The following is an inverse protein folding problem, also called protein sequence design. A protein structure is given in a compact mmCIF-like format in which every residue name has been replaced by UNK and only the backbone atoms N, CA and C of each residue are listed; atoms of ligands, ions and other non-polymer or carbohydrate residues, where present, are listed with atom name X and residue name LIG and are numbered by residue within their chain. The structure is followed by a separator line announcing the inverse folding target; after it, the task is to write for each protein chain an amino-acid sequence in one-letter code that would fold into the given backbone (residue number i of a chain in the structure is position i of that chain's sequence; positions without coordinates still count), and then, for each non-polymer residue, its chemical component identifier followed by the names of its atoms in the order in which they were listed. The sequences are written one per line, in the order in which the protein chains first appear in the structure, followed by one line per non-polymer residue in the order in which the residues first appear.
data_IF_095872133352
#
_entry.id   IF_095872133352
#
_cell.length_a   1.000
_cell.length_b   1.000
_cell.length_c   1.000
_cell.angle_alpha   90.00
_cell.angle_beta   90.00
_cell.angle_gamma   90.00
#
_symmetry.space_group_name_H-M   'P 1'
#
loop_
_entity.id
_entity.type
_entity.pdbx_description
1 polymer ?
#
# COMPACT_ATOMS: atom_id res chain seq x y z
N UNK A 1 44.07 -26.44 66.51
CA UNK A 1 43.22 -27.48 65.99
C UNK A 1 42.91 -26.05 65.25
N UNK A 2 42.56 -26.31 63.76
CA UNK A 2 42.41 -26.50 62.62
C UNK A 2 41.16 -27.47 62.51
N UNK A 3 40.43 -26.53 61.91
CA UNK A 3 39.27 -27.57 60.96
C UNK A 3 38.89 -26.55 59.93
N UNK A 4 39.62 -26.62 59.14
CA UNK A 4 39.29 -27.07 57.70
C UNK A 4 38.12 -26.29 56.61
N UNK A 5 38.61 -25.28 55.88
CA UNK A 5 37.41 -25.08 54.90
C UNK A 5 38.10 -25.72 53.84
N UNK A 6 36.75 -26.61 53.20
CA UNK A 6 37.32 -26.96 51.44
C UNK A 6 36.15 -27.05 50.99
N UNK A 7 35.94 -26.18 50.08
CA UNK A 7 35.46 -26.70 48.81
C UNK A 7 34.16 -26.71 48.24
N UNK A 8 33.80 -25.53 47.44
CA UNK A 8 32.79 -26.10 46.59
C UNK A 8 32.72 -24.95 45.44
N UNK A 9 33.34 -24.86 44.31
CA UNK A 9 32.98 -24.23 43.21
C UNK A 9 31.60 -23.96 42.84
N UNK A 10 30.94 -23.22 41.90
CA UNK A 10 29.65 -23.41 41.04
C UNK A 10 30.21 -23.28 39.75
N UNK A 11 29.99 -24.29 38.83
CA UNK A 11 30.28 -24.27 37.39
C UNK A 11 29.34 -22.92 36.68
N UNK A 12 30.02 -22.89 36.01
CA UNK A 12 29.50 -21.99 34.69
C UNK A 12 28.53 -22.73 33.74
N UNK A 13 27.37 -21.94 33.98
CA UNK A 13 25.91 -22.54 33.14
C UNK A 13 24.85 -21.36 32.78
N UNK A 14 25.08 -20.91 31.55
CA UNK A 14 24.58 -20.29 30.74
C UNK A 14 23.22 -20.05 30.37
N UNK A 15 22.22 -19.28 30.89
CA UNK A 15 21.03 -18.86 29.68
C UNK A 15 20.14 -17.83 29.80
N UNK A 16 20.01 -17.10 29.02
CA UNK A 16 18.77 -16.25 28.65
C UNK A 16 18.97 -14.48 29.34
N UNK A 17 19.05 -13.51 28.85
CA UNK A 17 18.89 -12.64 28.96
C UNK A 17 17.08 -12.37 28.77
N UNK A 18 16.66 -12.00 29.47
CA UNK A 18 15.00 -11.60 29.25
C UNK A 18 14.68 -10.26 28.92
N UNK A 19 14.69 -10.10 27.55
CA UNK A 19 14.67 -8.80 26.83
C UNK A 19 12.77 -8.38 27.23
N UNK A 20 12.53 -7.54 28.33
CA UNK A 20 11.46 -6.81 28.47
C UNK A 20 11.32 -5.86 27.59
N UNK A 21 10.40 -5.93 26.80
CA UNK A 21 9.87 -4.92 25.73
C UNK A 21 8.77 -4.08 26.79
N UNK A 22 8.81 -3.45 27.38
CA UNK A 22 8.32 -2.16 27.77
C UNK A 22 7.36 -1.45 26.24
N UNK A 23 6.33 -2.07 26.37
CA UNK A 23 5.43 -1.17 25.53
C UNK A 23 4.80 0.32 26.18
N UNK A 24 5.50 1.53 26.09
CA UNK A 24 4.46 2.54 26.87
C UNK A 24 3.65 2.95 25.44
N UNK A 25 2.45 2.41 25.95
CA UNK A 25 1.31 2.70 25.58
C UNK A 25 0.79 4.25 25.40
N UNK A 26 1.19 4.86 24.92
CA UNK A 26 0.85 6.28 25.01
C UNK A 26 -0.80 6.67 24.35
N UNK A 27 -1.65 6.67 25.01
CA UNK A 27 -3.24 6.64 24.47
C UNK A 27 -2.82 7.95 24.51
N UNK A 28 -3.22 8.84 22.92
CA UNK A 28 -3.39 9.53 23.06
C UNK A 28 -5.31 9.50 21.87
N UNK A 29 -6.56 10.03 22.78
CA UNK A 29 -7.88 10.00 21.82
C UNK A 29 -7.44 11.03 21.43
N UNK A 30 -7.40 10.92 19.98
CA UNK A 30 -7.99 12.13 19.16
C UNK A 30 -9.18 11.43 18.64
N UNK A 31 -10.14 12.47 19.13
CA UNK A 31 -11.49 13.15 18.99
C UNK A 31 -11.06 13.74 18.07
N UNK A 32 -10.82 13.70 16.80
CA UNK A 32 -11.40 14.57 15.48
C UNK A 32 -12.63 15.92 15.86
N UNK A 33 -12.32 16.58 16.90
CA UNK A 33 -12.82 18.03 16.58
C UNK A 33 -12.11 18.76 15.28
N UNK A 34 -13.55 18.25 14.19
CA UNK A 34 -12.87 18.95 13.25
C UNK A 34 -13.36 20.67 13.25
N UNK A 35 -11.56 21.20 13.00
CA UNK A 35 -11.76 22.13 13.30
C UNK A 35 -12.46 23.12 12.30
N UNK A 36 -13.07 23.96 12.46
CA UNK A 36 -13.78 25.34 11.26
C UNK A 36 -12.97 25.76 10.48
N UNK A 37 -12.52 25.29 9.46
CA UNK A 37 -11.66 25.63 8.49
C UNK A 37 -11.67 24.05 7.16
N UNK A 38 -12.71 23.97 6.24
CA UNK A 38 -12.10 23.18 5.65
C UNK A 38 -11.00 22.87 5.08
N UNK A 39 -10.05 21.58 5.00
CA UNK A 39 -9.23 21.00 4.06
C UNK A 39 -8.81 21.38 2.71
N UNK A 40 -7.49 21.33 2.18
CA UNK A 40 -8.13 21.04 0.86
C UNK A 40 -8.80 20.44 0.30
N UNK A 41 -9.56 20.78 -0.87
CA UNK A 41 -11.03 19.98 -1.51
C UNK A 41 -10.02 18.91 -2.77
N UNK A 42 -10.14 18.47 -2.57
CA UNK A 42 -10.03 17.43 -4.42
C UNK A 42 -10.61 18.22 -5.42
N UNK A 43 -10.60 18.55 -6.28
CA UNK A 43 -11.00 19.08 -7.66
C UNK A 43 -10.42 18.64 -8.81
N UNK A 44 -10.33 17.25 -9.04
CA UNK A 44 -9.69 16.40 -10.16
C UNK A 44 -9.07 15.08 -9.92
N UNK A 45 -9.55 14.27 -10.35
CA UNK A 45 -8.72 13.25 -9.98
C UNK A 45 -8.81 11.81 -11.27
N UNK A 46 -7.88 11.87 -12.01
CA UNK A 46 -7.83 11.05 -12.82
C UNK A 46 -7.58 9.26 -12.23
N UNK A 47 -8.52 8.83 -12.20
CA UNK A 47 -7.43 6.98 -12.17
C UNK A 47 -7.12 6.67 -12.97
N UNK A 48 -7.52 6.74 -14.27
CA UNK A 48 -6.72 6.06 -15.40
C UNK A 48 -6.97 4.63 -15.14
N UNK A 49 -8.21 4.15 -15.19
CA UNK A 49 -8.63 2.82 -14.83
C UNK A 49 -9.56 2.22 -16.40
N UNK A 50 -9.93 2.95 -17.13
CA UNK A 50 -10.37 2.74 -18.14
C UNK A 50 -9.88 1.40 -19.21
N UNK A 51 -10.82 1.08 -19.85
CA UNK A 51 -9.85 -0.36 -19.81
C UNK A 51 -9.78 0.01 -21.57
N UNK A 52 -10.37 1.18 -22.21
CA UNK A 52 -10.42 1.45 -23.39
C UNK A 52 -10.78 2.68 -23.64
N UNK A 53 -10.18 3.53 -24.97
CA UNK A 53 -11.78 5.05 -25.65
C UNK A 53 -10.96 5.80 -25.37
N UNK A 54 -11.08 7.17 -25.44
CA UNK A 54 -10.33 8.55 -26.12
C UNK A 54 -10.32 9.76 -24.77
N UNK A 55 -10.94 9.04 -23.69
CA UNK A 55 -11.31 9.76 -22.52
C UNK A 55 -10.79 9.29 -21.00
N UNK A 56 -10.12 10.00 -21.05
CA UNK A 56 -9.70 9.72 -19.05
C UNK A 56 -10.98 10.28 -18.20
N UNK A 57 -11.33 9.74 -17.37
CA UNK A 57 -12.93 10.13 -16.40
C UNK A 57 -12.39 10.94 -15.41
N UNK A 58 -12.20 12.28 -15.30
CA UNK A 58 -12.35 12.95 -14.18
C UNK A 58 -13.30 12.63 -12.87
N UNK A 59 -13.19 12.01 -11.51
CA UNK A 59 -14.16 11.23 -10.78
C UNK A 59 -14.71 11.98 -9.65
N UNK A 60 -13.75 13.38 -9.73
CA UNK A 60 -14.79 14.45 -9.26
C UNK A 60 -15.83 14.97 -10.41
N UNK A 61 -15.34 15.31 -11.29
CA UNK A 61 -16.19 15.44 -12.56
C UNK A 61 -16.27 17.10 -13.01
N UNK A 62 -16.13 17.11 -14.11
CA UNK A 62 -16.12 18.43 -15.00
C UNK A 62 -14.85 18.82 -15.77
N UNK A 63 -13.73 17.52 -15.28
CA UNK A 63 -12.91 18.57 -16.03
C UNK A 63 -12.21 16.94 -16.93
N UNK A 64 -12.82 15.90 -17.03
CA UNK A 64 -12.77 14.58 -18.54
C UNK A 64 -11.25 14.92 -19.20
N UNK A 65 -10.41 14.41 -19.39
CA UNK A 65 -9.09 14.26 -20.24
C UNK A 65 -9.12 13.70 -21.63
N UNK A 66 -8.76 14.60 -22.73
CA UNK A 66 -9.02 13.70 -24.21
C UNK A 66 -7.54 12.85 -24.70
N UNK A 67 -7.82 11.66 -24.56
CA UNK A 67 -6.29 11.11 -24.88
C UNK A 67 -5.64 11.34 -26.43
N UNK A 68 -5.00 12.13 -26.12
CA UNK A 68 -3.86 12.58 -27.48
C UNK A 68 -2.91 11.48 -27.63
N UNK A 69 -3.02 11.18 -29.07
CA UNK A 69 -1.55 10.25 -29.68
C UNK A 69 -2.53 8.84 -29.19
N UNK A 70 -1.07 7.45 -29.28
CA UNK A 70 -1.65 6.06 -29.30
C UNK A 70 -1.22 5.68 -27.58
N UNK A 71 -1.77 6.52 -26.85
CA UNK A 71 -1.78 5.91 -25.69
C UNK A 71 -2.19 4.28 -25.34
N UNK A 72 -1.37 3.60 -25.02
CA UNK A 72 -1.91 2.25 -23.86
C UNK A 72 -2.70 1.97 -23.03
N UNK A 73 -4.13 1.63 -22.98
CA UNK A 73 -4.96 1.67 -21.53
C UNK A 73 -4.46 0.24 -21.03
N UNK A 74 -3.82 0.10 -19.82
CA UNK A 74 -4.15 -1.14 -19.28
C UNK A 74 -5.01 -0.98 -18.12
N UNK A 75 -5.51 -1.99 -18.03
CA UNK A 75 -6.99 -2.65 -17.18
C UNK A 75 -6.46 -2.83 -15.64
N UNK A 76 -5.27 -3.56 -16.04
CA UNK A 76 -4.40 -4.35 -14.99
C UNK A 76 -3.20 -3.97 -14.73
N UNK A 77 -2.88 -3.92 -13.64
CA UNK A 77 -1.57 -3.94 -13.20
C UNK A 77 -1.20 -2.23 -12.74
N UNK A 78 -1.79 -1.74 -12.84
CA UNK A 78 -1.66 -0.20 -12.16
C UNK A 78 -1.66 -0.19 -10.40
N UNK A 79 -1.11 0.69 -10.25
CA UNK A 79 -0.95 0.60 -8.59
C UNK A 79 -2.14 1.06 -8.17
N UNK A 80 -3.31 1.28 -8.74
CA UNK A 80 -4.64 1.46 -8.23
C UNK A 80 -5.36 0.89 -8.69
N UNK A 81 -6.07 -0.57 -9.09
CA UNK A 81 -6.31 -1.43 -10.17
C UNK A 81 -5.51 -0.75 -12.06
N UNK A 82 -6.17 0.03 -12.69
CA UNK A 82 -5.44 0.67 -14.06
C UNK A 82 -4.20 1.01 -14.06
N UNK A 83 -4.06 1.66 -15.55
CA UNK A 83 -2.85 2.21 -15.83
C UNK A 83 -3.32 2.65 -17.30
N UNK A 84 -2.26 4.12 -17.58
CA UNK A 84 -2.14 4.52 -19.41
C UNK A 84 -0.57 4.18 -19.43
N UNK A 85 0.02 4.31 -20.69
CA UNK A 85 1.22 3.81 -21.18
C UNK A 85 1.42 4.82 -21.92
N UNK A 86 2.34 5.67 -21.57
CA UNK A 86 2.89 6.64 -22.52
C UNK A 86 4.26 6.74 -23.09
N UNK A 87 3.99 6.92 -24.21
CA UNK A 87 5.31 6.20 -25.27
C UNK A 87 6.48 7.44 -25.53
N UNK A 88 6.21 8.65 -25.16
CA UNK A 88 7.61 9.52 -24.77
C UNK A 88 7.84 10.38 -25.95
N UNK A 89 6.93 10.26 -26.78
CA UNK A 89 6.78 11.08 -28.56
C UNK A 89 5.70 12.22 -28.06
N UNK A 90 4.40 12.14 -28.65
CA UNK A 90 3.70 12.61 -28.84
C UNK A 90 2.14 12.67 -27.87
N UNK A 91 2.36 11.23 -26.95
CA UNK A 91 0.93 11.02 -25.81
C UNK A 91 0.97 12.16 -25.03
N UNK A 92 0.02 12.53 -25.00
CA UNK A 92 -0.77 13.26 -23.59
C UNK A 92 -1.86 13.23 -23.54
N UNK A 93 -2.71 13.33 -22.21
CA UNK A 93 -3.92 13.45 -21.80
C UNK A 93 -4.20 15.01 -21.60
N UNK A 94 -4.94 15.74 -22.48
CA UNK A 94 -5.77 17.30 -22.63
C UNK A 94 -6.71 17.15 -21.25
N UNK A 95 -6.46 17.94 -20.14
CA UNK A 95 -7.48 17.75 -19.42
C UNK A 95 -8.03 19.05 -19.21
N UNK A 96 -8.04 20.03 -20.36
CA UNK A 96 -8.68 21.70 -20.36
C UNK A 96 -7.90 22.18 -19.41
N UNK A 97 -8.53 23.58 -19.36
CA UNK A 97 -7.94 25.14 -18.96
C UNK A 97 -9.43 25.72 -18.13
N UNK A 98 -10.08 24.46 -17.27
CA UNK A 98 -10.94 25.22 -16.40
C UNK A 98 -10.37 25.78 -15.48
N UNK A 99 -11.22 26.82 -14.75
CA UNK A 99 -11.25 27.80 -13.59
C UNK A 99 -11.21 27.58 -12.41
N UNK A 100 -10.77 26.39 -12.44
CA UNK A 100 -10.51 25.33 -11.15
C UNK A 100 -9.08 25.39 -11.05
N UNK A 101 -8.49 25.28 -12.14
CA UNK A 101 -6.89 25.23 -11.73
C UNK A 101 -6.12 26.42 -11.87
N UNK A 102 -6.95 27.92 -11.48
CA UNK A 102 -6.36 28.64 -11.89
C UNK A 102 -6.05 29.22 -10.13
N UNK A 103 -5.45 28.19 -9.20
CA UNK A 103 -4.77 27.83 -8.02
C UNK A 103 -3.95 29.00 -7.92
N UNK A 104 -3.92 30.15 -6.81
CA UNK A 104 -3.03 31.08 -6.44
C UNK A 104 -2.52 30.87 -5.02
N UNK A 105 -3.10 30.54 -4.05
CA UNK A 105 -2.70 30.22 -2.50
C UNK A 105 -2.22 29.31 -2.35
N UNK A 106 -2.40 27.89 -3.00
CA UNK A 106 -2.06 26.76 -2.65
C UNK A 106 -2.77 25.88 -3.47
N UNK A 107 -1.77 24.30 -3.46
CA UNK A 107 -1.89 23.17 -4.32
C UNK A 107 -1.28 21.91 -3.61
N UNK A 108 -2.18 20.73 -3.95
CA UNK A 108 -1.63 19.52 -3.67
C UNK A 108 -1.75 19.20 -5.45
N UNK A 109 -0.73 18.69 -6.04
CA UNK A 109 -0.71 17.13 -7.07
C UNK A 109 0.23 16.14 -6.49
N UNK A 110 -0.51 14.82 -6.86
CA UNK A 110 0.05 13.95 -7.04
C UNK A 110 -0.27 12.23 -7.76
N UNK A 111 0.41 11.53 -8.42
CA UNK A 111 0.27 10.43 -9.03
C UNK A 111 1.22 9.32 -8.48
N UNK A 112 0.64 8.22 -8.97
CA UNK A 112 1.26 6.50 -9.12
C UNK A 112 2.13 7.04 -10.48
N UNK A 113 3.07 7.02 -10.82
CA UNK A 113 4.07 6.73 -12.04
C UNK A 113 5.18 5.63 -11.56
N UNK A 114 5.20 5.24 -13.14
CA UNK A 114 6.60 4.27 -13.43
C UNK A 114 6.86 4.51 -14.71
N UNK A 115 8.63 5.14 -13.97
CA UNK A 115 9.54 5.75 -15.48
C UNK A 115 9.95 4.86 -16.32
N UNK A 116 9.46 4.65 -17.37
CA UNK A 116 10.35 3.52 -18.50
C UNK A 116 11.77 4.11 -18.67
N UNK A 117 11.37 5.57 -19.03
CA UNK A 117 12.69 6.27 -19.51
C UNK A 117 13.11 8.09 -19.44
N UNK A 118 13.85 8.30 -19.30
CA UNK A 118 14.37 9.76 -18.98
C UNK A 118 14.71 10.30 -20.22
N UNK A 119 14.26 10.66 -21.30
CA UNK A 119 14.47 11.46 -22.41
C UNK A 119 15.04 13.03 -22.76
N UNK A 120 14.07 13.60 -21.88
CA UNK A 120 13.58 15.28 -21.68
C UNK A 120 14.03 15.52 -20.34
N UNK A 121 14.69 16.55 -20.19
CA UNK A 121 14.96 17.76 -18.99
C UNK A 121 13.44 18.04 -18.50
N UNK A 122 13.38 17.64 -17.10
CA UNK A 122 11.82 18.23 -16.75
C UNK A 122 10.58 17.56 -17.54
N UNK A 123 10.85 16.00 -17.60
CA UNK A 123 9.67 14.94 -17.67
C UNK A 123 8.49 15.51 -17.23
N UNK A 124 7.59 15.43 -18.35
CA UNK A 124 5.87 16.29 -17.35
C UNK A 124 5.28 14.53 -16.59
N UNK A 125 4.85 14.71 -15.40
CA UNK A 125 3.88 14.24 -15.09
C UNK A 125 2.41 14.48 -14.86
N UNK A 126 2.56 15.72 -15.01
CA UNK A 126 1.32 16.97 -14.44
C UNK A 126 1.64 18.28 -14.66
N UNK A 127 0.94 18.88 -15.52
CA UNK A 127 1.13 20.55 -15.69
C UNK A 127 0.13 21.15 -15.97
N UNK A 128 0.15 22.43 -15.23
CA UNK A 128 -0.79 23.56 -16.08
C UNK A 128 0.40 24.48 -16.80
N UNK A 129 1.49 23.91 -17.39
CA UNK A 129 2.60 24.78 -18.00
C UNK A 129 3.55 25.49 -16.93
N UNK A 130 4.78 25.80 -17.39
CA UNK A 130 5.67 26.68 -16.51
C UNK A 130 5.34 27.40 -15.61
N UNK A 131 4.49 28.50 -16.51
CA UNK A 131 4.34 30.15 -15.43
C UNK A 131 3.16 29.71 -14.79
N UNK A 132 2.86 28.39 -14.65
CA UNK A 132 2.06 27.93 -13.14
C UNK A 132 2.11 27.04 -12.27
N UNK A 133 2.06 25.79 -12.69
CA UNK A 133 2.60 25.16 -11.57
C UNK A 133 2.83 23.58 -12.07
N UNK A 134 3.89 22.67 -11.96
CA UNK A 134 4.19 21.11 -12.42
C UNK A 134 4.86 20.44 -11.86
N UNK A 135 4.39 18.91 -12.07
CA UNK A 135 4.92 17.78 -11.34
C UNK A 135 5.98 17.08 -12.45
N UNK A 136 6.88 16.31 -12.05
CA UNK A 136 7.53 16.24 -13.13
C UNK A 136 9.08 15.36 -13.04
N UNK A 137 10.21 14.92 -13.62
CA UNK A 137 10.72 14.66 -13.45
C UNK A 137 11.99 16.18 -12.83
N UNK A 138 13.61 15.85 -12.45
CA UNK A 138 14.01 16.63 -11.62
C UNK A 138 15.28 16.70 -13.45
N UNK A 139 15.59 17.54 -14.05
CA UNK A 139 15.99 17.32 -15.35
C UNK A 139 16.49 16.70 -16.07
N UNK A 140 17.05 15.54 -16.49
CA UNK A 140 17.12 14.20 -17.21
C UNK A 140 17.35 13.44 -15.95
N UNK A 141 17.08 13.18 -14.78
CA UNK A 141 17.45 12.35 -13.63
C UNK A 141 16.17 11.50 -13.36
N UNK A 142 16.17 10.69 -12.72
CA UNK A 142 15.26 9.65 -12.02
C UNK A 142 15.01 10.01 -11.04
N UNK A 143 14.97 11.87 -10.75
CA UNK A 143 14.57 12.15 -9.48
C UNK A 143 13.19 13.02 -9.55
N UNK A 144 12.33 12.93 -8.54
CA UNK A 144 11.41 14.42 -8.83
C UNK A 144 11.43 15.21 -8.87
N UNK A 145 10.30 16.37 -9.70
CA UNK A 145 10.25 17.84 -9.58
C UNK A 145 9.49 18.50 -9.26
N UNK A 146 9.23 19.15 -7.89
CA UNK A 146 7.31 19.85 -8.29
C UNK A 146 7.96 21.80 -8.07
N UNK A 147 7.15 22.33 -9.04
CA UNK A 147 7.36 23.73 -8.76
C UNK A 147 6.20 24.63 -9.11
N UNK A 148 6.16 25.72 -8.76
CA UNK A 148 5.35 26.69 -8.96
C UNK A 148 5.92 28.55 -9.51
N UNK A 149 5.41 28.86 -10.07
CA UNK A 149 5.17 30.22 -10.64
C UNK A 149 4.50 31.04 -10.66
N UNK A 150 4.53 32.49 -9.67
CA UNK A 150 4.00 33.51 -9.32
C UNK A 150 3.61 34.42 -8.55
N UNK A 151 5.03 34.51 -8.33
CA UNK A 151 5.56 36.08 -7.39
C UNK A 151 7.05 36.50 -8.69
N UNK A 152 8.16 37.29 -8.35
CA UNK A 152 9.22 37.66 -9.04
C UNK A 152 9.71 36.47 -9.98
N UNK A 153 9.58 35.63 -8.95
CA UNK A 153 10.65 34.47 -10.14
C UNK A 153 9.76 32.92 -9.51
N UNK A 154 10.32 31.70 -10.42
CA UNK A 154 10.05 30.43 -10.90
C UNK A 154 10.31 29.97 -9.26
N UNK A 155 9.99 29.06 -8.60
CA UNK A 155 10.44 28.00 -7.34
C UNK A 155 9.93 26.79 -7.28
N UNK A 156 10.83 25.85 -7.17
CA UNK A 156 10.84 24.59 -7.37
C UNK A 156 11.35 23.84 -6.11
N UNK A 157 11.44 22.56 -6.05
CA UNK A 157 11.63 21.65 -4.49
C UNK A 157 12.37 20.34 -5.63
N UNK A 158 13.65 19.91 -5.80
CA UNK A 158 13.87 18.54 -6.47
C UNK A 158 14.54 17.68 -5.27
N UNK A 159 13.59 16.29 -5.62
CA UNK A 159 13.78 15.52 -4.69
C UNK A 159 15.23 14.80 -4.51
N UNK A 160 15.29 13.89 -4.03
CA UNK A 160 16.75 13.98 -3.82
C UNK A 160 17.20 12.30 -3.96
N UNK A 161 16.15 11.42 -3.64
CA UNK A 161 16.02 10.21 -4.31
C UNK A 161 16.41 9.28 -5.37
N UNK A 162 17.17 9.11 -6.10
CA UNK A 162 17.07 8.41 -7.33
C UNK A 162 16.25 6.94 -7.57
N UNK A 163 15.41 7.38 -8.32
CA UNK A 163 14.31 5.59 -8.68
C UNK A 163 15.09 5.04 -9.51
N UNK A 164 14.92 3.72 -9.75
CA UNK A 164 14.67 2.71 -10.54
C UNK A 164 13.88 2.93 -11.47
N UNK A 165 14.21 2.46 -13.04
CA UNK A 165 12.95 2.10 -14.09
C UNK A 165 12.49 1.26 -14.09
N UNK A 166 11.22 1.02 -14.13
CA UNK A 166 10.20 -0.11 -14.34
C UNK A 166 9.45 0.16 -12.97
N UNK A 167 10.21 0.43 -11.61
CA UNK A 167 9.11 0.65 -10.56
C UNK A 167 8.29 1.71 -10.39
N UNK A 168 7.09 1.36 -9.56
CA UNK A 168 5.89 1.94 -9.20
C UNK A 168 6.44 3.04 -8.29
N UNK A 169 6.46 4.37 -7.99
CA UNK A 169 6.23 5.41 -7.16
C UNK A 169 5.56 6.31 -7.04
N UNK A 170 4.97 6.43 -5.75
CA UNK A 170 3.92 7.51 -5.62
C UNK A 170 4.95 9.26 -5.33
N UNK A 171 4.15 9.96 -5.93
CA UNK A 171 5.10 10.87 -6.13
C UNK A 171 4.19 12.35 -5.79
N UNK A 172 4.17 12.84 -4.93
CA UNK A 172 3.60 14.17 -4.64
C UNK A 172 4.04 15.58 -4.16
N UNK A 173 3.73 16.57 -4.77
CA UNK A 173 4.06 18.10 -4.31
C UNK A 173 2.79 18.89 -3.92
N UNK A 174 3.17 19.45 -2.80
CA UNK A 174 2.56 20.52 -2.26
C UNK A 174 3.21 21.95 -1.75
N UNK A 175 2.27 22.87 -2.19
CA UNK A 175 2.55 24.29 -1.67
C UNK A 175 1.06 24.41 -1.12
N UNK A 176 1.44 25.74 0.55
CA UNK A 176 0.86 25.86 0.97
C UNK A 176 0.60 27.80 1.53
N UNK A 177 1.52 27.97 0.27
CA UNK A 177 1.57 29.88 0.04
C UNK A 177 2.77 30.08 1.64
N UNK A 178 3.61 29.19 1.81
CA UNK A 178 4.70 29.73 2.55
C UNK A 178 5.75 28.76 2.07
N UNK A 179 5.53 27.56 1.59
CA UNK A 179 6.77 26.17 1.66
C UNK A 179 6.46 25.33 0.69
N UNK A 180 6.60 25.04 -0.46
CA UNK A 180 7.12 23.77 -1.32
C UNK A 180 7.42 22.79 -0.78
N UNK A 181 6.99 21.64 -0.92
CA UNK A 181 7.45 20.13 -0.41
C UNK A 181 6.71 19.19 -1.49
N UNK A 182 7.99 18.23 -1.10
CA UNK A 182 7.81 17.22 -2.23
C UNK A 182 8.03 15.85 -1.35
N UNK A 183 7.10 15.21 -1.83
CA UNK A 183 7.19 13.27 -1.15
C UNK A 183 7.28 12.47 -2.49
N UNK A 184 7.83 11.60 -1.62
CA UNK A 184 8.17 10.29 -2.62
C UNK A 184 7.64 9.14 -1.47
N UNK A 185 6.52 8.21 -2.07
CA UNK A 185 6.16 7.26 -1.45
C UNK A 185 5.28 7.69 -0.09
N UNK A 186 4.89 8.79 0.27
CA UNK A 186 4.46 8.98 1.25
C UNK A 186 5.28 10.02 2.39
N UNK A 187 6.55 10.29 2.39
CA UNK A 187 7.58 10.60 2.92
C UNK A 187 7.97 11.55 2.49
N UNK A 188 8.52 12.84 3.23
CA UNK A 188 8.88 14.13 2.66
C UNK A 188 10.71 13.23 1.42
N UNK A 189 11.14 13.46 0.64
CA UNK A 189 12.28 13.37 0.07
C UNK A 189 13.38 14.67 -0.19
N UNK A 190 12.33 15.86 0.37
CA UNK A 190 13.56 16.80 0.31
C UNK A 190 13.05 18.40 1.80
N UNK A 191 13.90 18.54 2.11
CA UNK A 191 14.12 20.00 2.73
C UNK A 191 12.51 20.74 2.40
N UNK A 192 11.73 21.25 3.12
CA UNK A 192 10.78 21.80 2.70
C UNK A 192 11.59 23.59 2.25
N UNK A 193 11.65 23.83 0.79
CA UNK A 193 11.56 25.29 0.37
C UNK A 193 10.90 26.81 0.64
N UNK A 194 11.23 27.43 1.74
CA UNK A 194 10.59 28.68 2.06
C UNK A 194 10.05 29.55 0.78
N UNK A 195 8.81 29.80 0.32
CA UNK A 195 8.33 30.60 -0.83
C UNK A 195 7.18 31.51 -0.38
N UNK A 196 6.91 32.48 -0.75
CA UNK A 196 5.97 33.42 0.25
C UNK A 196 5.09 34.30 -1.14
N UNK A 197 5.73 33.46 -2.63
CA UNK A 197 4.96 34.21 -3.71
C UNK A 197 3.75 34.09 -4.32
N UNK A 198 2.79 33.85 -4.79
CA UNK A 198 1.59 33.21 -5.98
C UNK A 198 1.87 32.27 -6.38
N UNK A 199 0.91 31.66 -6.80
CA UNK A 199 0.57 30.63 -8.03
C UNK A 199 0.57 31.37 -9.08
N UNK A 200 0.85 31.43 -10.28
CA UNK A 200 0.65 32.47 -11.24
C UNK A 200 -0.70 31.51 -12.04
N UNK A 201 -1.31 32.35 -12.76
CA UNK A 201 -2.44 31.85 -13.98
C UNK A 201 -1.95 32.22 -15.13
N UNK A 202 -2.54 31.03 -15.94
CA UNK A 202 -1.93 31.16 -17.84
C UNK A 202 -3.74 30.38 -18.26
N UNK A 203 -3.43 30.50 -19.59
CA UNK A 203 -4.16 29.92 -20.97
C UNK A 203 -3.86 28.37 -20.82
N UNK A 204 -2.28 28.22 -20.76
CA UNK A 204 -2.24 26.51 -21.37
C UNK A 204 -3.33 25.34 -20.30
N UNK A 205 -3.76 24.32 -20.83
CA UNK A 205 -4.68 23.36 -20.16
C UNK A 205 -3.56 22.77 -19.36
N UNK A 206 -3.93 21.92 -18.51
CA UNK A 206 -3.98 20.92 -17.77
C UNK A 206 -3.39 19.68 -18.62
N UNK A 207 -2.19 19.50 -18.61
CA UNK A 207 -1.68 18.09 -18.96
C UNK A 207 -1.07 16.78 -18.20
N UNK A 208 -1.42 15.73 -18.51
CA UNK A 208 -0.80 14.34 -17.95
C UNK A 208 0.03 13.68 -18.95
N UNK A 209 1.28 13.70 -18.68
CA UNK A 209 2.40 13.53 -19.58
C UNK A 209 3.17 14.18 -20.29
N UNK A 210 2.49 15.16 -20.25
CA UNK A 210 3.06 16.81 -20.84
C UNK A 210 2.84 17.58 -20.23
N UNK A 211 3.75 18.89 -21.67
CA UNK A 211 3.59 19.97 -21.04
C UNK A 211 3.19 21.17 -22.39
N UNK A 212 2.11 21.94 -21.93
CA UNK A 212 1.61 22.66 -23.30
C UNK A 212 2.31 23.74 -23.46
N UNK A 213 3.00 24.33 -22.62
CA UNK A 213 3.75 25.51 -22.86
C UNK A 213 5.27 25.27 -22.92
N UNK A 214 5.97 24.04 -22.81
CA UNK A 214 7.21 23.31 -22.93
C UNK A 214 7.13 21.90 -23.41
N UNK A 215 6.78 22.12 -25.02
CA UNK A 215 6.54 21.13 -25.89
C UNK A 215 7.70 19.66 -26.01
N UNK A 216 8.77 19.81 -25.00
CA UNK A 216 9.36 18.97 -25.07
C UNK A 216 10.01 18.13 -24.02
N UNK A 217 8.80 18.14 -23.02
CA UNK A 217 8.57 17.53 -21.44
C UNK A 217 7.83 16.29 -22.36
N UNK A 218 7.97 15.20 -22.59
CA UNK A 218 6.82 13.91 -22.54
C UNK A 218 7.22 12.52 -22.18
N UNK A 219 6.62 12.36 -21.21
CA UNK A 219 6.39 11.43 -20.14
C UNK A 219 6.67 10.27 -21.09
N UNK A 220 7.09 8.69 -20.57
CA UNK A 220 7.61 7.78 -21.09
C UNK A 220 7.77 6.72 -19.72
N UNK A 221 6.93 5.99 -19.84
CA UNK A 221 6.13 5.28 -18.50
C UNK A 221 4.76 5.02 -18.68
N UNK A 222 4.48 4.06 -17.22
CA UNK A 222 3.11 4.79 -16.51
C UNK A 222 3.13 5.46 -15.90
N UNK A 223 1.35 6.27 -15.63
CA UNK A 223 1.31 6.92 -14.85
C UNK A 223 -0.67 6.30 -14.25
N UNK A 224 -0.89 6.93 -13.08
CA UNK A 224 -2.21 6.13 -12.16
C UNK A 224 -2.16 7.40 -11.46
N UNK A 225 -3.56 6.91 -11.37
CA UNK A 225 -4.31 8.03 -10.22
C UNK A 225 -3.95 9.50 -9.99
N UNK A 226 -4.01 9.98 -10.78
CA UNK A 226 -3.69 12.10 -10.86
C UNK A 226 -4.55 12.55 -10.37
N UNK A 227 -4.04 12.96 -9.31
CA UNK A 227 -5.18 14.05 -8.16
C UNK A 227 -4.47 15.46 -8.11
N UNK A 228 -5.28 16.17 -8.03
CA UNK A 228 -5.33 18.10 -7.92
C UNK A 228 -6.08 18.58 -6.67
N UNK A 229 -5.37 18.61 -5.56
CA UNK A 229 -6.46 19.87 -4.52
C UNK A 229 -6.18 21.26 -4.62
N UNK A 230 -7.18 22.05 -4.13
CA UNK A 230 -6.95 23.47 -3.86
C UNK A 230 -6.22 23.68 -2.41
N UNK A 231 -5.32 23.33 -2.23
CA UNK A 231 -4.41 23.56 -1.07
C UNK A 231 -3.33 22.52 -0.75
N UNK A 232 -2.83 22.63 -0.12
CA UNK A 232 -1.40 21.50 0.43
C UNK A 232 -2.35 20.96 1.58
N UNK A 233 -1.77 19.24 1.12
CA UNK A 233 -1.81 18.09 2.15
C UNK A 233 -0.94 18.47 3.13
N UNK A 234 -1.44 17.84 4.55
CA UNK A 234 -0.23 17.68 5.52
C UNK A 234 0.43 16.36 5.20
N UNK A 235 1.39 16.27 5.53
CA UNK A 235 2.37 14.92 5.68
C UNK A 235 1.40 13.92 6.10
N UNK A 236 1.19 13.88 6.80
CA UNK A 236 0.02 12.87 7.26
C UNK A 236 -1.08 12.37 6.14
N UNK A 237 -1.69 13.20 5.42
CA UNK A 237 -2.90 13.05 4.37
C UNK A 237 -2.26 12.51 3.41
N UNK A 238 -0.82 12.57 2.92
CA UNK A 238 0.34 12.47 1.77
C UNK A 238 0.13 10.91 2.04
N UNK A 239 0.66 10.55 3.30
CA UNK A 239 1.19 9.34 3.97
C UNK A 239 -0.29 8.43 3.59
N UNK A 240 -0.98 9.08 3.73
CA UNK A 240 -2.80 8.01 4.18
C UNK A 240 -2.79 8.43 2.35
N UNK A 241 -2.84 8.99 1.44
CA UNK A 241 -3.07 8.96 -0.03
C UNK A 241 -2.22 8.13 -0.26
N UNK A 242 -0.83 7.69 0.05
CA UNK A 242 0.30 6.69 -0.37
C UNK A 242 -0.28 5.29 -0.30
N UNK A 243 -0.84 5.31 1.13
CA UNK A 243 -1.94 3.56 1.55
C UNK A 243 -2.55 3.12 0.95
N UNK A 244 -3.46 4.19 0.04
CA UNK A 244 -4.83 3.54 -0.74
C UNK A 244 -4.24 2.58 -1.26
N UNK A 245 -3.41 2.30 -2.03
CA UNK A 245 -2.63 1.50 -2.68
C UNK A 245 -2.46 0.22 -2.52
N UNK A 246 -3.26 -0.88 -3.14
CA UNK A 246 -3.45 -2.37 -2.19
C UNK A 246 -1.82 -2.77 -2.24
N UNK A 247 -1.54 -3.72 -1.32
CA UNK A 247 -0.57 -4.86 -1.26
C UNK A 247 -1.11 -5.93 -1.51
N UNK A 248 -0.37 -6.58 -2.80
CA UNK A 248 -0.88 -8.03 -3.13
C UNK A 248 0.18 -9.17 -3.23
N UNK A 249 -0.85 -10.36 -2.52
CA UNK A 249 -0.53 -11.29 -2.11
C UNK A 249 -0.94 -12.32 -3.33
N UNK A 250 -0.17 -13.27 -3.80
CA UNK A 250 -0.10 -14.54 -4.55
C UNK A 250 1.16 -15.79 -4.26
N UNK A 251 0.48 -16.73 -4.01
CA UNK A 251 1.23 -17.97 -4.02
C UNK A 251 1.91 -18.38 -5.32
N UNK A 252 1.46 -17.90 -6.02
CA UNK A 252 1.92 -18.57 -7.78
C UNK A 252 2.63 -17.21 -8.94
N UNK A 253 2.52 -16.47 -8.01
CA UNK A 253 3.57 -15.11 -8.70
C UNK A 253 5.08 -15.17 -8.43
N UNK A 254 5.59 -14.47 -9.52
CA UNK A 254 7.29 -14.49 -9.35
C UNK A 254 7.47 -14.07 -8.18
N UNK A 255 6.74 -13.97 -7.38
CA UNK A 255 7.11 -12.97 -6.06
C UNK A 255 7.94 -11.77 -6.30
N UNK A 256 7.48 -10.80 -5.70
CA UNK A 256 8.26 -9.89 -5.41
C UNK A 256 8.47 -8.61 -3.90
N UNK A 257 8.03 -7.30 -4.48
CA UNK A 257 7.22 -6.36 -3.62
C UNK A 257 6.10 -5.64 -3.09
N UNK A 258 4.96 -6.70 -3.32
CA UNK A 258 3.77 -6.69 -3.23
C UNK A 258 3.18 -5.35 -4.25
N UNK A 259 3.68 -4.35 -5.10
CA UNK A 259 3.02 -3.24 -5.57
C UNK A 259 2.07 -3.92 -6.71
N UNK A 260 1.81 -4.99 -7.18
CA UNK A 260 1.31 -5.92 -8.46
C UNK A 260 1.40 -6.92 -8.39
N UNK A 261 0.27 -7.45 -9.12
CA UNK A 261 0.16 -9.21 -9.30
C UNK A 261 1.24 -9.82 -9.89
N UNK A 262 2.07 -9.42 -10.55
CA UNK A 262 3.34 -9.86 -11.34
C UNK A 262 4.64 -9.69 -10.06
N UNK A 263 4.25 -9.03 -9.23
CA UNK A 263 5.29 -9.00 -7.80
C UNK A 263 4.76 -9.02 -6.80
N UNK A 264 3.56 -9.85 -6.52
CA UNK A 264 3.18 -9.70 -5.49
C UNK A 264 3.70 -10.77 -3.77
N UNK A 265 3.22 -10.65 -2.85
CA UNK A 265 4.30 -11.10 -2.05
C UNK A 265 4.07 -12.78 -2.33
N UNK A 266 4.55 -13.60 -1.83
CA UNK A 266 4.26 -15.16 -1.85
C UNK A 266 3.55 -15.59 -0.79
N UNK A 267 3.19 -14.85 0.39
CA UNK A 267 3.27 -15.14 1.63
C UNK A 267 2.08 -13.93 1.84
N UNK A 268 0.88 -13.88 2.50
CA UNK A 268 0.61 -13.53 3.90
C UNK A 268 0.97 -12.73 4.34
N UNK A 269 2.02 -13.53 5.33
CA UNK A 269 3.00 -13.02 6.30
C UNK A 269 3.62 -11.99 5.86
N UNK A 270 4.30 -11.87 4.77
CA UNK A 270 5.33 -11.18 4.74
C UNK A 270 4.78 -9.72 3.80
N UNK A 271 3.41 -9.82 3.01
CA UNK A 271 1.97 -8.49 3.02
C UNK A 271 1.95 -8.04 4.56
N UNK A 272 1.80 -8.71 5.30
CA UNK A 272 0.93 -8.35 6.67
C UNK A 272 2.37 -7.46 7.57
N UNK A 273 3.71 -8.22 7.37
CA UNK A 273 4.94 -7.38 8.09
C UNK A 273 5.06 -6.36 7.85
N UNK A 274 4.78 -5.77 6.30
CA UNK A 274 4.88 -4.17 5.69
C UNK A 274 3.85 -3.11 5.44
N UNK A 275 2.38 -4.19 5.97
CA UNK A 275 1.49 -3.87 6.08
C UNK A 275 1.01 -2.42 7.15
N UNK A 276 0.50 -1.26 6.77
CA UNK A 276 0.47 -0.48 8.22
C UNK A 276 -0.98 -0.02 8.06
N UNK A 277 -1.52 1.18 9.14
CA UNK A 277 -2.67 1.49 9.09
C UNK A 277 -3.30 2.19 7.40
N UNK A 278 -4.19 1.76 6.90
CA UNK A 278 -4.97 2.29 6.06
C UNK A 278 -4.90 1.12 4.76
N UNK A 279 -3.70 0.09 4.89
CA UNK A 279 -3.20 -0.39 3.86
C UNK A 279 -4.09 -1.87 3.51
N UNK A 280 -4.86 -1.64 2.10
CA UNK A 280 -5.71 -3.08 1.82
C UNK A 280 -4.47 -3.99 1.29
N UNK A 281 -4.79 -5.39 1.63
CA UNK A 281 -4.49 -6.51 1.34
C UNK A 281 -5.05 -7.06 0.29
N UNK A 282 -4.60 -7.52 -1.06
CA UNK A 282 -5.66 -8.38 -1.96
C UNK A 282 -4.74 -9.53 -2.24
N UNK A 283 -5.34 -10.59 -1.87
CA UNK A 283 -5.09 -12.29 -1.89
C UNK A 283 -5.55 -12.91 -2.68
N UNK A 284 -4.87 -13.59 -3.60
CA UNK A 284 -5.18 -14.49 -5.03
C UNK A 284 -5.87 -15.74 -4.20
N UNK A 285 -6.61 -16.39 -4.73
CA UNK A 285 -7.48 -17.13 -4.95
C UNK A 285 -5.97 -18.76 -4.70
N UNK A 286 -6.04 -19.40 -4.00
CA UNK A 286 -5.13 -20.58 -3.47
C UNK A 286 -5.02 -20.95 -1.78
N UNK A 287 -4.13 -21.51 -1.41
CA UNK A 287 -3.63 -21.98 -0.08
C UNK A 287 -2.57 -21.68 0.58
N UNK A 288 -2.99 -20.74 1.45
CA UNK A 288 -1.71 -19.92 2.17
C UNK A 288 -1.76 -20.66 3.93
N UNK A 289 -0.37 -21.13 4.12
CA UNK A 289 -0.23 -21.31 5.14
C UNK A 289 0.48 -20.36 6.09
N UNK A 290 0.62 -20.24 7.66
CA UNK A 290 1.02 -19.36 8.50
C UNK A 290 2.65 -19.32 8.55
N UNK A 291 3.31 -20.11 8.64
CA UNK A 291 5.23 -20.85 7.98
C UNK A 291 5.52 -20.45 6.62
N UNK A 292 4.48 -20.31 5.72
CA UNK A 292 5.15 -20.05 4.40
C UNK A 292 5.72 -18.92 4.46
N UNK A 293 5.69 -17.87 5.25
CA UNK A 293 6.31 -16.63 5.53
C UNK A 293 7.69 -16.71 5.93
N UNK A 294 8.24 -15.28 5.44
CA UNK A 294 9.97 -15.42 6.16
C UNK A 294 9.96 -14.84 7.17
N UNK A 295 10.32 -15.52 8.14
CA UNK A 295 10.77 -15.87 9.65
C UNK A 295 9.92 -16.84 10.30
N UNK A 296 9.50 -17.51 10.00
CA UNK A 296 9.13 -18.86 10.32
C UNK A 296 10.05 -19.86 9.70
N UNK A 297 9.88 -21.02 10.54
CA UNK A 297 10.67 -22.40 10.62
C UNK A 297 8.93 -23.11 9.76
N UNK A 298 9.50 -23.98 8.95
CA UNK A 298 8.11 -25.27 8.38
C UNK A 298 7.54 -25.79 9.45
N UNK A 299 6.61 -26.18 9.44
CA UNK A 299 6.21 -26.74 10.85
C UNK A 299 5.98 -25.68 12.24
N UNK A 300 6.29 -24.85 12.44
CA UNK A 300 6.13 -23.54 13.23
C UNK A 300 5.00 -23.53 13.52
N UNK A 301 4.35 -24.35 14.83
CA UNK A 301 2.76 -24.58 14.91
C UNK A 301 2.42 -23.16 15.68
N UNK A 302 3.62 -22.01 16.20
CA UNK A 302 3.02 -20.88 16.74
C UNK A 302 3.13 -19.71 15.65
N UNK A 303 3.80 -19.76 14.48
CA UNK A 303 2.76 -18.98 12.93
C UNK A 303 1.91 -18.94 13.15
N UNK A 304 1.36 -17.47 12.44
CA UNK A 304 0.07 -17.44 12.75
C UNK A 304 0.02 -15.77 11.79
N UNK A 305 -1.15 -16.17 11.20
CA UNK A 305 -1.21 -14.42 10.16
C UNK A 305 -2.20 -13.73 11.27
N UNK A 306 -0.66 -12.87 11.63
CA UNK A 306 -1.31 -11.68 13.07
C UNK A 306 -2.01 -10.33 12.14
N UNK A 307 -2.82 -10.22 12.18
CA UNK A 307 -3.98 -9.17 12.06
C UNK A 307 -3.24 -7.78 12.51
N UNK A 308 -3.34 -6.37 12.07
CA UNK A 308 -2.44 -5.50 12.06
C UNK A 308 -3.74 -4.44 12.14
N UNK A 309 -3.93 -3.26 13.23
CA UNK A 309 -4.65 -1.96 13.26
C UNK A 309 -4.72 -1.36 11.93
N UNK A 310 -6.00 -1.38 11.22
CA UNK A 310 -6.46 -0.29 10.10
C UNK A 310 -6.06 -1.33 9.28
N UNK A 311 -5.68 -2.18 9.00
CA UNK A 311 -5.66 -3.18 7.72
C UNK A 311 -6.54 -3.74 7.60
N UNK A 312 -6.95 -3.88 6.05
CA UNK A 312 -7.70 -4.59 5.68
C UNK A 312 -7.22 -5.44 4.57
N UNK A 313 -7.45 -7.08 4.78
CA UNK A 313 -7.04 -8.07 4.33
C UNK A 313 -8.28 -8.79 3.79
N UNK A 314 -8.49 -8.63 2.39
CA UNK A 314 -9.30 -9.50 1.56
C UNK A 314 -8.58 -10.64 0.70
N UNK A 315 -9.47 -11.84 0.76
CA UNK A 315 -9.06 -13.03 -0.29
C UNK A 315 -10.16 -12.76 -1.10
N UNK A 316 -10.39 -13.97 -2.24
CA UNK A 316 -11.15 -14.33 -3.24
C UNK A 316 -10.34 -13.23 -4.45
N UNK A 317 -9.66 -12.71 -4.69
CA UNK A 317 -9.06 -12.48 -6.34
C UNK A 317 -8.41 -13.50 -6.89
N UNK A 318 -8.98 -13.46 -8.68
CA UNK A 318 -8.54 -13.84 -9.52
C UNK A 318 -6.62 -14.18 -9.64
N UNK A 319 -6.01 -13.20 -9.56
CA UNK A 319 -4.57 -13.31 -9.18
C UNK A 319 -3.74 -13.42 -10.16
N UNK A 320 -2.30 -13.42 -10.32
CA UNK A 320 -1.50 -13.43 -11.24
C UNK A 320 -1.56 -15.14 -12.52
N UNK A 321 -1.62 -14.63 -13.84
CA UNK A 321 -1.81 -14.90 -14.86
C UNK A 321 -2.98 -15.01 -15.29
N UNK A 322 -3.98 -14.58 -14.52
CA UNK A 322 -5.99 -14.56 -15.17
C UNK A 322 -5.64 -13.25 -16.30
N UNK A 323 -6.78 -13.96 -16.54
CA UNK A 323 -7.28 -12.81 -17.93
C UNK A 323 -7.31 -11.11 -17.08
N UNK A 324 -8.12 -11.52 -16.01
CA UNK A 324 -8.29 -9.95 -15.37
C UNK A 324 -7.99 -10.69 -13.60
N UNK A 325 -6.49 -10.29 -13.39
CA UNK A 325 -6.23 -10.56 -11.82
C UNK A 325 -7.06 -10.40 -10.76
N UNK A 326 -7.14 -8.78 -11.09
CA UNK A 326 -8.14 -7.71 -9.98
C UNK A 326 -9.79 -8.51 -10.25
N UNK A 327 -9.99 -8.99 -10.92
CA UNK A 327 -11.63 -9.95 -10.45
C UNK A 327 -11.58 -10.28 -9.31
N UNK A 328 -12.77 -10.06 -8.41
CA UNK A 328 -12.96 -10.52 -7.19
C UNK A 328 -14.29 -11.13 -7.13
N UNK A 329 -14.51 -12.60 -6.65
CA UNK A 329 -15.36 -13.43 -6.31
C UNK A 329 -15.20 -14.28 -5.33
N UNK A 330 -15.79 -14.38 -3.97
CA UNK A 330 -15.01 -15.31 -2.90
C UNK A 330 -15.80 -16.63 -3.16
N UNK A 331 -16.36 -16.63 -4.13
CA UNK A 331 -17.11 -18.29 -4.07
C UNK A 331 -16.20 -18.88 -5.39
N UNK A 332 -16.01 -18.08 -6.32
CA UNK A 332 -15.19 -18.52 -8.05
C UNK A 332 -13.76 -18.56 -7.60
N UNK A 333 -12.80 -17.87 -6.72
CA UNK A 333 -11.54 -17.79 -6.10
C UNK A 333 -12.04 -18.09 -5.08
N UNK A 334 -11.94 -19.33 -4.24
CA UNK A 334 -11.29 -19.35 -3.01
C UNK A 334 -10.39 -19.17 -2.50
N UNK A 335 -9.79 -18.04 -1.67
CA UNK A 335 -9.02 -17.92 -0.71
C UNK A 335 -8.63 -18.96 0.91
N UNK A 336 -7.66 -19.74 0.84
CA UNK A 336 -7.72 -20.91 2.18
C UNK A 336 -6.67 -20.48 3.26
N UNK A 337 -6.95 -19.94 4.23
CA UNK A 337 -6.02 -20.14 5.27
C UNK A 337 -5.99 -21.00 6.07
N UNK A 338 -4.77 -21.10 5.89
CA UNK A 338 -4.71 -22.95 6.10
C UNK A 338 -3.91 -23.81 7.31
N UNK A 339 -4.05 -23.94 8.57
CA UNK A 339 -3.42 -24.37 9.77
C UNK A 339 -2.37 -25.45 9.47
N UNK A 340 -3.10 -26.43 8.43
CA UNK A 340 -2.34 -27.58 7.90
C UNK A 340 -0.95 -27.77 7.49
N UNK A 341 -0.06 -27.60 8.54
CA UNK A 341 1.42 -27.06 7.93
C UNK A 341 2.19 -28.35 6.92
N UNK A 342 1.42 -29.49 7.46
CA UNK A 342 2.25 -30.49 6.99
C UNK A 342 1.32 -31.40 5.84
N UNK A 343 0.61 -30.72 5.21
CA UNK A 343 -0.26 -30.94 3.74
C UNK A 343 -0.69 -32.34 4.02
N UNK A 344 -1.11 -32.71 4.97
CA UNK A 344 -1.51 -34.64 5.71
C UNK A 344 -3.16 -34.00 6.18
N UNK A 345 -3.68 -33.39 6.56
CA UNK A 345 -4.85 -33.35 6.91
C UNK A 345 -5.93 -33.76 5.98
N UNK A 346 -6.62 -34.64 6.12
CA UNK A 346 -7.71 -35.54 5.65
C UNK A 346 -9.30 -34.73 6.08
N UNK A 347 -10.27 -34.57 5.41
CA UNK A 347 -11.64 -34.61 5.98
C UNK A 347 -12.37 -35.74 6.49
N UNK A 348 -12.40 -36.03 7.68
CA UNK A 348 -13.21 -37.16 8.19
C UNK A 348 -14.55 -37.33 7.45
N UNK A 349 -15.46 -38.24 7.42
CA UNK A 349 -16.83 -38.29 6.81
C UNK A 349 -17.61 -38.13 7.73
N UNK A 350 -17.26 -38.25 9.33
CA UNK A 350 -17.99 -38.01 10.39
C UNK A 350 -17.02 -37.03 11.06
N UNK A 351 -17.44 -35.37 11.74
CA UNK A 351 -16.93 -34.51 11.71
C UNK A 351 -16.18 -34.89 13.27
N UNK A 352 -16.98 -35.73 13.80
CA UNK A 352 -16.65 -36.41 15.68
C UNK A 352 -15.12 -36.96 15.47
N UNK A 353 -14.70 -37.65 14.17
CA UNK A 353 -13.50 -38.23 14.22
C UNK A 353 -12.34 -37.33 13.81
N UNK A 354 -12.79 -35.93 13.84
CA UNK A 354 -11.57 -35.03 13.50
C UNK A 354 -10.62 -34.66 14.67
N UNK A 355 -11.32 -35.29 15.91
CA UNK A 355 -10.87 -34.64 17.68
C UNK A 355 -9.44 -35.79 17.53
N UNK A 356 -9.53 -36.95 16.81
CA UNK A 356 -8.84 -38.19 17.24
C UNK A 356 -7.86 -38.14 16.35
N UNK A 357 -7.89 -37.64 15.44
CA UNK A 357 -7.13 -37.20 13.95
C UNK A 357 -5.57 -37.44 14.64
N UNK A 358 -4.78 -37.62 14.58
CA UNK A 358 -3.08 -37.47 15.27
C UNK A 358 -2.55 -36.80 14.19
N UNK A 359 -3.44 -36.81 12.94
CA UNK A 359 -2.60 -36.20 11.60
C UNK A 359 -2.87 -34.27 11.54
N UNK A 360 -3.56 -33.84 12.56
CA UNK A 360 -3.74 -32.78 12.96
C UNK A 360 -2.52 -31.90 14.18
N UNK A 361 -2.15 -33.09 14.68
CA UNK A 361 -1.49 -32.77 16.24
C UNK A 361 -0.18 -31.59 15.94
N UNK A 362 0.09 -31.17 14.53
CA UNK A 362 1.53 -30.48 13.97
C UNK A 362 0.39 -29.31 13.32
N UNK A 363 -0.51 -29.32 13.33
CA UNK A 363 -1.26 -27.97 13.02
C UNK A 363 -0.92 -26.91 13.75
N UNK A 364 -1.29 -25.80 13.24
CA UNK A 364 -1.12 -24.19 13.68
C UNK A 364 -2.03 -23.99 15.10
N UNK A 365 -1.50 -23.45 16.04
CA UNK A 365 -2.42 -23.13 16.98
C UNK A 365 -3.45 -22.39 16.52
N UNK A 366 -3.35 -21.09 15.85
CA UNK A 366 -4.02 -20.25 15.60
C UNK A 366 -3.65 -19.86 13.82
N UNK A 367 -4.94 -20.22 12.76
CA UNK A 367 -4.62 -20.04 11.89
C UNK A 367 -5.00 -18.03 11.72
N UNK A 368 -5.74 -17.55 11.93
CA UNK A 368 -5.25 -16.05 12.00
C UNK A 368 -5.61 -15.79 13.70
N UNK A 369 -4.91 -14.69 14.47
CA UNK A 369 -4.52 -13.96 15.43
C UNK A 369 -5.08 -12.29 15.31
N UNK A 370 -5.76 -11.77 16.21
CA UNK A 370 -6.09 -10.24 15.94
C UNK A 370 -6.08 -10.29 17.87
N UNK A 371 -4.97 -9.21 18.03
CA UNK A 371 -5.06 -8.91 19.76
C UNK A 371 -4.13 -7.16 19.97
N UNK A 372 -5.35 -6.68 20.40
CA UNK A 372 -4.61 -5.70 20.83
C UNK A 372 -5.06 -4.79 19.42
N UNK A 373 -5.94 -5.01 18.60
CA UNK A 373 -5.93 -4.06 17.48
C UNK A 373 -7.43 -3.67 16.79
N UNK A 374 -7.00 -2.43 16.45
CA UNK A 374 -8.20 -1.46 15.68
C UNK A 374 -8.58 -1.43 14.29
N UNK A 375 -9.78 -1.34 14.23
CA UNK A 375 -10.34 -1.23 12.78
C UNK A 375 -9.80 -2.12 11.44
N UNK A 376 -9.58 -3.38 12.21
CA UNK A 376 -9.08 -4.13 10.71
C UNK A 376 -10.30 -4.82 10.48
N UNK A 377 -9.78 -5.52 8.80
CA UNK A 377 -10.77 -6.26 8.33
C UNK A 377 -10.12 -7.32 7.68
N UNK A 378 -10.81 -8.48 7.84
CA UNK A 378 -10.71 -10.11 7.10
C UNK A 378 -11.87 -9.92 6.42
N UNK A 379 -11.69 -10.19 5.28
CA UNK A 379 -12.61 -10.74 4.21
C UNK A 379 -13.19 -11.30 3.40
N UNK A 380 -13.64 -12.45 2.94
CA UNK A 380 -13.48 -13.06 1.68
C UNK A 380 -12.56 -14.70 1.69
N UNK A 381 -11.82 -14.95 3.03
CA UNK A 381 -11.65 -16.01 3.33
C UNK A 381 -12.09 -17.18 4.09
N UNK A 382 -11.61 -18.65 3.63
CA UNK A 382 -11.71 -19.61 4.26
C UNK A 382 -11.02 -20.14 4.98
N UNK A 383 -11.21 -20.11 6.46
CA UNK A 383 -9.80 -20.34 7.43
C UNK A 383 -10.36 -22.09 8.01
N UNK A 384 -9.11 -23.13 7.81
CA UNK A 384 -9.37 -24.07 8.50
C UNK A 384 -8.01 -24.65 8.74
N UNK A 385 -7.96 -25.46 9.27
CA UNK A 385 -6.97 -26.47 10.15
C UNK A 385 -5.92 -25.70 11.23
N UNK A 386 -7.17 -24.73 11.71
CA UNK A 386 -6.42 -24.56 13.66
C UNK A 386 -6.39 -25.90 14.09
N UNK A 387 -5.46 -25.95 15.47
CA UNK A 387 -5.54 -27.35 16.49
C UNK A 387 -4.97 -26.58 17.74
N UNK A 388 -5.46 -25.69 18.39
CA UNK A 388 -5.63 -25.13 19.90
C UNK A 388 -5.42 -26.03 20.65
N UNK A 389 -5.08 -26.74 20.78
CA UNK A 389 -4.47 -28.08 22.06
C UNK A 389 -3.56 -27.81 23.09
N UNK A 390 -3.63 -26.28 23.37
CA UNK A 390 -2.08 -25.82 24.04
C UNK A 390 -3.12 -26.35 25.60
N UNK A 391 -2.06 -26.14 26.71
CA UNK A 391 -2.34 -25.82 27.98
C UNK A 391 -2.95 -24.81 28.70
N UNK A 392 -4.19 -25.08 29.72
CA UNK A 392 -4.34 -24.12 29.86
C UNK A 392 -3.00 -22.62 30.87
N UNK A 393 -3.61 -21.56 30.43
CA UNK A 393 -2.68 -20.56 31.36
C UNK A 393 -0.85 -20.13 30.10
N UNK A 394 -0.93 -20.97 29.77
CA UNK A 394 0.09 -20.42 28.20
C UNK A 394 -0.07 -19.06 27.86
N UNK A 395 0.95 -18.21 27.59
CA UNK A 395 0.54 -16.75 26.55
C UNK A 395 1.61 -17.53 25.54
N UNK A 396 1.08 -17.02 24.06
CA UNK A 396 -0.13 -16.48 23.96
C UNK A 396 -1.20 -17.53 24.36
N UNK A 397 -2.29 -17.60 24.42
CA UNK A 397 -3.59 -18.55 25.02
C UNK A 397 -3.91 -19.38 23.79
N UNK A 398 -3.02 -20.62 24.00
CA UNK A 398 -3.00 -22.09 22.79
C UNK A 398 -4.16 -23.06 23.18
N UNK A 399 -4.54 -22.52 23.88
CA UNK A 399 -6.07 -23.90 24.14
C UNK A 399 -7.26 -23.43 23.83
N UNK A 400 -7.56 -22.41 22.84
CA UNK A 400 -8.80 -21.75 22.47
C UNK A 400 -8.83 -21.08 21.06
N UNK A 401 -9.52 -21.03 20.01
CA UNK A 401 -9.66 -20.08 18.96
C UNK A 401 -8.47 -20.40 17.65
N UNK A 402 -8.86 -21.89 17.71
CA UNK A 402 -7.67 -22.66 16.32
C UNK A 402 -7.67 -21.74 15.34
N UNK A 403 -8.78 -21.60 14.49
CA UNK A 403 -9.52 -21.23 13.45
C UNK A 403 -8.73 -19.39 13.35
N UNK A 404 -9.47 -18.89 14.57
CA UNK A 404 -9.33 -17.16 15.03
C UNK A 404 -9.07 -17.07 16.42
N UNK A 405 -8.06 -16.66 16.68
CA UNK A 405 -8.05 -16.06 17.81
C UNK A 405 -8.06 -14.20 18.18
N UNK A 406 -9.33 -13.95 18.81
CA UNK A 406 -9.64 -12.54 18.92
C UNK A 406 -9.32 -12.08 20.30
N UNK A 407 -9.01 -11.15 20.43
CA UNK A 407 -8.52 -10.67 22.08
C UNK A 407 -8.41 -9.25 22.33
N UNK A 408 -9.30 -8.32 22.94
CA UNK A 408 -8.99 -7.05 23.18
C UNK A 408 -9.01 -6.10 21.95
N UNK A 409 -10.04 -6.62 20.84
CA UNK A 409 -9.79 -6.28 19.48
C UNK A 409 -11.26 -5.78 18.45
N UNK A 410 -11.08 -4.64 17.61
CA UNK A 410 -11.99 -4.22 16.96
C UNK A 410 -11.70 -4.53 15.30
N UNK A 411 -11.92 -6.02 15.31
CA UNK A 411 -11.94 -7.15 13.94
C UNK A 411 -13.10 -6.81 13.19
N UNK A 412 -13.74 -6.42 11.94
CA UNK A 412 -14.63 -6.57 11.02
C UNK A 412 -14.26 -8.01 10.51
N UNK A 413 -15.38 -9.17 10.54
CA UNK A 413 -15.32 -10.64 10.07
C UNK A 413 -16.19 -10.67 8.79
N UNK A 414 -16.00 -10.05 7.19
CA UNK A 414 -16.97 -11.07 6.36
C UNK A 414 -17.28 -11.56 5.47
N UNK A 415 -17.88 -12.53 4.69
CA UNK A 415 -17.64 -13.72 3.90
C UNK A 415 -16.58 -14.43 4.06
N UNK A 416 -16.68 -14.80 5.33
CA UNK A 416 -15.53 -15.75 5.71
C UNK A 416 -15.98 -17.34 6.60
N UNK A 417 -15.42 -18.59 5.84
CA UNK A 417 -16.09 -19.41 6.09
C UNK A 417 -15.01 -20.22 7.20
N UNK A 418 -15.25 -20.37 8.56
CA UNK A 418 -14.56 -20.99 9.45
C UNK A 418 -15.24 -22.74 9.68
N UNK A 419 -13.81 -23.70 8.99
CA UNK A 419 -14.91 -25.45 8.96
C UNK A 419 -13.08 -25.79 9.36
N UNK A 420 -13.54 -27.00 10.06
CA UNK A 420 -12.01 -28.10 10.37
C UNK A 420 -11.24 -27.34 11.09
N UNK A 421 -11.72 -26.29 12.38
CA UNK A 421 -10.39 -26.10 13.23
C UNK A 421 -11.00 -26.78 14.77
#
# INVERSE_FOLDING_TARGET
MRHSIDNMKPSAGSVAVAVALLYACGYLPTRLYAAPGGGPSLIAHWRLDESSGTMAKDSVGGNDGFVNGSLQWHPYGGRLDGTLEFGGVNEYIHCGDAGVFNLTAGITVSAWVNIGEVRYDWQAIVTKGDSAWRLSTAARERRFHFGVTGGPDYQAVDGNTTVRANEWRHVCGTYDGQYLRLYLDGEPDAAALPYTGGIGVNAFPVQIGANAEQLNRRWKGLIDDVRVYNGALTAAEVRALYREAPLYVDADSPGGNGFTWSSAFKSLQDALVVANWGCRIHVASGLYRPDDGGGWSRGDRIATFLLKSGVRVRGGYAGYGQPNPSARDVVLFETVLSGDLSGNDTVPADPCEMFMDTLRSENSRHVVCAVMIADAVLDGFTVTAGHADGSDGAFPRVNNGAGLFCRDSRLTVSNCTFRHN
#
